data_IF_093949724216
#
_entry.id   IF_093949724216
#
_cell.length_a   1.000
_cell.length_b   1.000
_cell.length_c   1.000
_cell.angle_alpha   90.00
_cell.angle_beta   90.00
_cell.angle_gamma   90.00
#
_symmetry.space_group_name_H-M   'P 1'
#
loop_
_entity.id
_entity.type
_entity.pdbx_description
1 polymer ?
#
# COMPACT_ATOMS: atom_id res chain seq x y z
N UNK A 1 22.14 -14.32 -4.70
CA UNK A 1 21.37 -13.69 -4.03
C UNK A 1 20.26 -14.31 -3.29
N UNK A 2 20.02 -14.33 -2.01
CA UNK A 2 19.02 -15.33 -0.93
C UNK A 2 17.89 -13.94 -0.48
N UNK A 3 16.54 -14.23 -0.63
CA UNK A 3 15.81 -13.03 0.06
C UNK A 3 14.85 -14.14 1.08
N UNK A 4 14.20 -13.40 1.92
CA UNK A 4 13.87 -13.61 3.59
C UNK A 4 12.07 -13.03 2.99
N UNK A 5 10.83 -13.55 2.54
CA UNK A 5 9.98 -12.59 2.26
C UNK A 5 8.88 -12.75 3.41
N UNK A 6 8.77 -11.55 4.51
CA UNK A 6 7.25 -11.92 5.84
C UNK A 6 6.45 -11.45 4.88
N UNK A 7 5.09 -12.65 5.13
CA UNK A 7 3.68 -12.44 5.06
C UNK A 7 3.95 -13.31 3.49
N UNK A 8 2.94 -14.25 3.29
CA UNK A 8 2.86 -15.06 2.25
C UNK A 8 1.36 -14.84 1.74
N UNK A 9 1.02 -14.05 2.25
CA UNK A 9 -0.66 -13.60 1.15
C UNK A 9 -0.45 -13.04 -0.46
N UNK A 10 -1.78 -12.15 -0.79
CA UNK A 10 -1.75 -12.04 -2.10
C UNK A 10 -0.88 -11.18 -2.60
N UNK A 11 -0.17 -9.73 -1.86
CA UNK A 11 0.51 -9.21 -1.79
C UNK A 11 2.29 -9.39 -2.06
N UNK A 12 2.51 -10.74 -1.15
CA UNK A 12 3.86 -11.05 -0.95
C UNK A 12 4.26 -11.82 -2.13
N UNK A 13 2.76 -12.98 -2.51
CA UNK A 13 3.04 -13.91 -3.69
C UNK A 13 2.67 -13.38 -5.17
N UNK A 14 2.08 -12.16 -4.99
CA UNK A 14 1.97 -11.53 -6.27
C UNK A 14 2.20 -10.28 -6.63
N UNK A 15 3.00 -10.12 -6.36
CA UNK A 15 3.73 -8.82 -6.32
C UNK A 15 5.50 -8.76 -6.14
N UNK A 16 5.70 -8.87 -4.29
CA UNK A 16 7.07 -8.32 -4.09
C UNK A 16 8.05 -9.89 -4.06
N UNK A 17 7.28 -11.08 -3.65
CA UNK A 17 8.06 -12.15 -4.02
C UNK A 17 7.68 -13.12 -5.52
N UNK A 18 6.90 -12.56 -6.25
CA UNK A 18 6.86 -12.73 -7.62
C UNK A 18 8.31 -12.01 -8.23
N UNK A 19 8.70 -10.88 -8.36
CA UNK A 19 9.77 -9.57 -8.77
C UNK A 19 10.92 -10.06 -8.22
N UNK A 20 11.08 -10.42 -6.73
CA UNK A 20 12.60 -11.25 -6.23
C UNK A 20 12.56 -13.01 -7.03
N UNK A 21 11.65 -13.42 -7.50
CA UNK A 21 11.82 -14.86 -7.90
C UNK A 21 12.40 -14.41 -9.21
N UNK A 22 11.33 -13.98 -10.30
CA UNK A 22 11.57 -13.20 -11.42
C UNK A 22 13.35 -12.86 -11.87
N UNK A 23 13.42 -12.50 -10.44
CA UNK A 23 15.00 -11.85 -10.58
C UNK A 23 16.06 -12.80 -10.16
N UNK A 24 15.40 -14.02 -10.20
CA UNK A 24 16.53 -15.58 -9.95
C UNK A 24 17.06 -15.48 -8.51
N UNK A 25 16.36 -14.55 -7.48
CA UNK A 25 16.53 -14.68 -6.16
C UNK A 25 16.34 -15.87 -5.28
N UNK A 26 17.05 -16.65 -4.92
CA UNK A 26 16.81 -18.00 -4.18
C UNK A 26 15.42 -17.21 -2.80
N UNK A 27 13.97 -17.60 -3.19
CA UNK A 27 13.37 -16.64 -2.02
C UNK A 27 12.71 -17.76 -1.28
N UNK A 28 12.75 -17.46 0.38
CA UNK A 28 12.18 -18.23 1.28
C UNK A 28 10.87 -17.24 1.88
N UNK A 29 9.50 -17.81 1.62
CA UNK A 29 8.80 -17.03 2.56
C UNK A 29 8.20 -17.46 4.23
N UNK A 30 7.99 -16.77 4.84
CA UNK A 30 7.97 -16.86 6.20
C UNK A 30 6.54 -16.27 6.50
N UNK A 31 5.58 -17.19 7.19
CA UNK A 31 4.28 -17.05 7.63
C UNK A 31 3.79 -17.87 8.59
N UNK A 32 2.62 -17.46 8.91
CA UNK A 32 1.83 -18.52 10.16
C UNK A 32 0.73 -19.26 9.55
N UNK A 33 0.42 -19.09 8.19
CA UNK A 33 -0.54 -19.54 8.07
C UNK A 33 -0.10 -21.30 7.44
N UNK A 34 -0.58 -22.47 7.84
CA UNK A 34 0.63 -23.48 7.39
C UNK A 34 -0.10 -24.26 6.32
N UNK A 35 -1.62 -23.86 5.58
CA UNK A 35 -1.81 -24.35 4.72
C UNK A 35 -1.12 -23.55 3.26
N UNK A 36 -0.92 -22.26 3.51
CA UNK A 36 0.23 -21.76 2.66
C UNK A 36 1.21 -21.88 2.32
N UNK A 37 2.42 -22.55 3.94
CA UNK A 37 3.48 -22.81 3.91
C UNK A 37 3.62 -24.46 3.58
N UNK A 38 2.46 -25.75 3.57
CA UNK A 38 2.67 -26.33 3.25
C UNK A 38 2.50 -26.78 1.55
N UNK A 39 1.87 -25.95 1.19
CA UNK A 39 1.69 -25.31 -0.19
C UNK A 39 2.96 -24.97 -0.62
N UNK A 40 3.46 -24.23 -0.49
CA UNK A 40 4.24 -23.48 -1.43
C UNK A 40 5.96 -24.72 -0.81
N UNK A 41 5.92 -25.25 0.09
CA UNK A 41 7.39 -26.61 0.63
C UNK A 41 6.97 -27.80 -0.51
N UNK A 42 5.28 -28.11 -1.22
CA UNK A 42 4.92 -29.37 -2.00
C UNK A 42 5.31 -28.57 -3.37
N UNK A 43 5.12 -27.63 -3.67
CA UNK A 43 4.93 -27.64 -5.11
C UNK A 43 6.25 -26.52 -5.29
N UNK A 44 6.49 -25.65 -4.91
CA UNK A 44 8.05 -25.10 -4.80
C UNK A 44 7.35 -24.50 -6.04
N UNK A 45 6.35 -23.75 -6.12
CA UNK A 45 5.86 -23.10 -7.24
C UNK A 45 4.19 -23.07 -7.64
N UNK A 46 4.32 -21.71 -7.93
CA UNK A 46 2.71 -21.10 -8.30
C UNK A 46 2.30 -20.24 -8.72
N UNK A 47 0.93 -20.01 -9.30
CA UNK A 47 0.11 -19.74 -10.43
C UNK A 47 0.15 -17.96 -10.19
N UNK A 48 0.45 -16.93 -10.84
CA UNK A 48 0.02 -15.68 -10.95
C UNK A 48 -0.54 -15.25 -11.98
N UNK A 49 -1.94 -14.89 -11.84
CA UNK A 49 -2.89 -14.44 -13.16
C UNK A 49 -2.19 -13.02 -13.16
N UNK A 50 -1.87 -12.67 -14.25
CA UNK A 50 -1.67 -10.74 -14.31
C UNK A 50 -2.24 -10.18 -15.47
N UNK A 51 -3.25 -9.40 -15.15
CA UNK A 51 -4.56 -9.28 -16.01
C UNK A 51 -3.84 -7.75 -15.75
N UNK A 52 -5.13 -7.30 -17.00
CA UNK A 52 -5.47 -5.75 -17.43
C UNK A 52 -5.63 -5.84 -19.17
N UNK A 53 -4.50 -5.30 -20.43
CA UNK A 53 -5.07 -5.40 -21.20
C UNK A 53 -5.38 -7.06 -21.59
N UNK A 54 -4.96 -7.96 -21.54
CA UNK A 54 -4.92 -9.13 -21.92
C UNK A 54 -4.28 -9.80 -20.30
N UNK A 55 -5.10 -10.97 -20.49
CA UNK A 55 -5.15 -11.95 -19.14
C UNK A 55 -4.03 -13.43 -19.45
N UNK A 56 -2.75 -12.93 -18.41
CA UNK A 56 -1.80 -14.08 -19.08
C UNK A 56 -1.19 -14.82 -17.82
N UNK A 57 -0.52 -16.03 -17.77
CA UNK A 57 -0.57 -16.48 -16.53
C UNK A 57 0.94 -17.46 -15.81
N UNK A 58 1.50 -16.35 -15.03
CA UNK A 58 2.87 -16.23 -15.26
C UNK A 58 3.50 -17.64 -13.88
N UNK A 59 4.30 -18.10 -13.99
CA UNK A 59 4.71 -19.45 -13.19
C UNK A 59 5.82 -18.74 -12.53
N UNK A 60 5.52 -18.64 -11.23
CA UNK A 60 6.76 -18.39 -10.15
C UNK A 60 7.21 -19.66 -9.29
N UNK A 61 8.24 -20.05 -9.25
CA UNK A 61 9.15 -21.32 -9.24
C UNK A 61 10.82 -21.01 -7.89
N UNK A 62 10.71 -22.22 -7.95
CA UNK A 62 12.08 -22.25 -7.18
C UNK A 62 12.04 -21.88 -5.74
N UNK A 63 10.80 -21.49 -5.16
CA UNK A 63 10.11 -20.71 -3.77
C UNK A 63 10.11 -22.14 -2.33
N UNK A 64 10.21 -21.87 -1.64
CA UNK A 64 10.06 -22.46 -0.44
C UNK A 64 9.86 -21.51 0.87
N UNK A 65 8.90 -22.52 1.64
CA UNK A 65 8.13 -21.52 3.33
C UNK A 65 8.75 -21.78 4.48
N UNK A 66 9.02 -21.04 5.61
CA UNK A 66 9.11 -21.40 7.16
C UNK A 66 8.09 -20.51 7.81
N UNK A 67 7.90 -21.42 8.98
CA UNK A 67 6.87 -20.86 10.38
C UNK A 67 7.70 -19.31 10.51
N UNK A 68 6.92 -18.36 10.41
CA UNK A 68 7.82 -16.99 11.00
C UNK A 68 7.48 -17.01 12.59
N UNK A 69 6.95 -17.58 13.37
CA UNK A 69 7.78 -17.83 14.76
C UNK A 69 8.38 -19.13 15.42
N UNK A 70 9.14 -20.00 13.86
CA UNK A 70 9.76 -20.76 14.07
C UNK A 70 11.33 -20.66 14.20
N UNK A 71 12.20 -21.19 14.86
CA UNK A 71 13.15 -21.21 14.78
C UNK A 71 14.04 -20.88 13.45
N UNK A 72 13.47 -22.01 12.62
CA UNK A 72 14.58 -21.19 11.01
C UNK A 72 14.25 -20.16 10.60
N UNK A 73 13.28 -19.17 10.57
CA UNK A 73 13.64 -17.93 10.60
C UNK A 73 14.44 -17.51 10.95
N UNK A 74 14.69 -17.47 12.06
CA UNK A 74 15.98 -16.92 12.65
C UNK A 74 17.23 -17.34 11.98
N UNK A 75 17.79 -18.53 11.67
CA UNK A 75 18.46 -19.01 10.81
C UNK A 75 18.67 -18.78 9.58
N UNK A 76 17.60 -18.42 8.82
CA UNK A 76 17.22 -17.37 7.33
C UNK A 76 17.98 -16.68 7.55
N UNK A 77 17.56 -15.53 8.69
CA UNK A 77 17.79 -14.31 8.69
C UNK A 77 19.21 -13.65 8.92
N UNK A 78 20.07 -14.62 9.19
CA UNK A 78 21.41 -15.15 9.78
C UNK A 78 22.01 -14.78 8.42
N UNK A 79 21.81 -15.56 6.97
CA UNK A 79 22.45 -15.83 5.91
C UNK A 79 21.71 -15.50 4.62
N UNK A 80 20.77 -14.53 4.85
CA UNK A 80 19.80 -13.71 3.71
C UNK A 80 21.09 -12.29 3.29
N UNK A 81 20.23 -11.67 1.88
CA UNK A 81 21.24 -10.49 1.58
C UNK A 81 19.80 -9.77 1.71
N UNK A 82 18.67 -9.91 1.30
CA UNK A 82 17.53 -8.95 1.31
C UNK A 82 16.44 -9.91 2.65
N UNK A 83 16.07 -9.04 2.99
CA UNK A 83 14.75 -9.06 4.19
C UNK A 83 13.65 -8.46 3.64
N UNK A 84 11.89 -9.12 3.37
CA UNK A 84 11.06 -8.10 2.65
C UNK A 84 10.06 -8.29 3.58
N UNK A 85 8.84 -7.20 3.57
CA UNK A 85 7.66 -7.57 4.02
C UNK A 85 6.51 -6.82 3.16
N UNK A 86 5.23 -7.69 3.66
CA UNK A 86 3.97 -7.45 2.90
C UNK A 86 3.17 -7.77 4.21
N UNK A 87 3.19 -7.25 5.39
CA UNK A 87 1.97 -7.96 6.44
C UNK A 87 1.29 -7.16 6.87
N UNK A 88 1.67 -5.83 7.23
CA UNK A 88 0.62 -4.53 7.59
C UNK A 88 1.16 -4.31 8.80
N UNK A 89 0.38 -2.87 9.25
CA UNK A 89 1.48 -2.63 10.60
C UNK A 89 1.20 -3.77 12.16
N UNK A 90 0.30 -4.30 12.28
CA UNK A 90 -0.04 -5.09 12.93
C UNK A 90 0.84 -6.04 13.32
N UNK A 91 1.19 -7.03 12.30
CA UNK A 91 2.30 -8.05 12.29
C UNK A 91 3.77 -7.33 12.30
N UNK A 92 3.67 -6.29 11.69
CA UNK A 92 5.21 -5.96 11.41
C UNK A 92 6.28 -5.18 12.72
N UNK A 93 5.30 -5.21 14.01
CA UNK A 93 6.16 -5.07 15.16
C UNK A 93 6.41 -6.59 15.31
N UNK A 94 5.00 -7.82 15.23
CA UNK A 94 4.99 -8.50 15.67
C UNK A 94 6.57 -9.82 15.05
N UNK A 95 6.87 -9.21 14.07
CA UNK A 95 7.84 -10.15 13.13
C UNK A 95 8.98 -9.43 13.72
N UNK A 96 9.70 -8.09 14.39
CA UNK A 96 10.22 -7.80 14.92
C UNK A 96 11.52 -8.25 16.17
N UNK A 97 10.81 -8.83 16.84
CA UNK A 97 11.40 -10.22 17.93
C UNK A 97 12.29 -10.85 17.36
N UNK A 98 11.88 -11.84 15.96
CA UNK A 98 12.51 -12.43 15.09
C UNK A 98 13.57 -12.02 14.43
N UNK A 99 13.17 -10.69 13.66
CA UNK A 99 14.28 -10.08 12.78
C UNK A 99 15.57 -9.50 14.11
N UNK A 100 15.14 -9.31 15.05
CA UNK A 100 16.37 -8.79 15.94
C UNK A 100 17.00 -10.33 16.55
N UNK A 101 16.64 -11.17 17.12
CA UNK A 101 17.38 -12.38 16.94
C UNK A 101 18.23 -13.13 16.12
N UNK A 102 17.98 -12.57 14.71
CA UNK A 102 18.37 -13.51 13.54
C UNK A 102 19.60 -12.59 13.59
N UNK A 103 19.46 -11.12 13.43
CA UNK A 103 20.59 -9.97 13.35
C UNK A 103 21.48 -10.41 14.40
N UNK A 104 21.34 -10.69 15.50
CA UNK A 104 22.27 -11.18 17.00
C UNK A 104 22.95 -12.29 16.38
N UNK A 105 22.47 -13.37 15.89
CA UNK A 105 22.81 -14.66 15.31
C UNK A 105 23.68 -13.85 13.83
N UNK A 106 23.33 -13.98 13.35
CA UNK A 106 24.11 -12.83 12.19
C UNK A 106 25.54 -12.24 12.82
N UNK A 107 25.52 -11.56 13.76
CA UNK A 107 26.73 -10.79 14.43
C UNK A 107 27.49 -11.66 14.77
N UNK A 108 26.66 -12.70 15.66
CA UNK A 108 27.55 -14.37 16.35
C UNK A 108 28.88 -15.08 15.97
N UNK A 109 27.70 -15.07 14.03
CA UNK A 109 28.68 -16.14 13.23
C UNK A 109 29.56 -15.11 12.10
N UNK A 110 30.02 -13.67 12.81
CA UNK A 110 30.57 -13.09 11.91
C UNK A 110 30.62 -12.61 10.38
N UNK A 111 28.97 -13.06 10.62
CA UNK A 111 28.50 -12.38 8.85
C UNK A 111 28.25 -10.89 8.54
N UNK A 112 29.68 -10.13 8.58
CA UNK A 112 29.67 -8.52 7.94
C UNK A 112 29.09 -8.18 6.79
N UNK A 113 28.95 -9.19 5.60
CA UNK A 113 28.32 -9.04 4.90
C UNK A 113 26.53 -8.09 4.59
N UNK A 114 26.85 -6.85 3.98
CA UNK A 114 25.61 -6.24 3.78
C UNK A 114 24.37 -6.86 3.97
N UNK A 115 23.53 -6.53 5.25
CA UNK A 115 21.72 -6.98 4.57
C UNK A 115 20.98 -5.74 4.50
N UNK A 116 19.95 -5.93 3.93
CA UNK A 116 19.01 -4.86 3.31
C UNK A 116 17.45 -4.90 3.76
N UNK A 117 16.74 -5.12 4.58
CA UNK A 117 15.40 -4.84 5.15
C UNK A 117 14.44 -3.61 4.33
N UNK A 118 13.46 -4.48 3.62
CA UNK A 118 12.49 -3.17 2.62
C UNK A 118 11.28 -4.06 3.30
N UNK A 119 10.78 -3.24 4.09
CA UNK A 119 9.21 -3.35 4.31
C UNK A 119 7.98 -2.53 3.18
N UNK A 120 7.59 -3.43 2.16
CA UNK A 120 6.69 -3.42 1.22
C UNK A 120 5.28 -3.00 1.46
N UNK A 121 5.13 -2.14 2.63
CA UNK A 121 3.76 -2.04 3.42
C UNK A 121 3.20 -0.53 2.61
N UNK A 122 1.60 -0.83 3.00
CA UNK A 122 0.68 0.62 2.53
C UNK A 122 0.99 1.65 3.67
N UNK A 123 2.29 1.89 4.11
CA UNK A 123 2.77 3.14 4.85
C UNK A 123 3.46 3.44 4.78
N UNK A 124 3.92 5.04 4.95
CA UNK A 124 4.67 6.17 4.63
C UNK A 124 5.44 5.56 5.98
N UNK A 125 6.76 5.30 5.00
CA UNK A 125 8.42 4.98 5.48
C UNK A 125 8.28 3.81 6.82
N UNK A 126 7.37 3.04 5.62
CA UNK A 126 7.18 1.56 6.77
C UNK A 126 8.30 0.67 7.08
N UNK A 127 9.58 1.06 6.94
CA UNK A 127 11.17 0.44 7.23
C UNK A 127 11.41 0.95 8.32
N UNK A 128 11.37 2.53 8.26
CA UNK A 128 11.91 3.20 9.00
C UNK A 128 10.84 2.87 10.79
N UNK A 129 9.27 2.09 10.41
CA UNK A 129 8.75 1.73 11.54
C UNK A 129 9.10 0.63 11.69
N UNK A 130 9.26 -0.53 10.75
CA UNK A 130 10.05 -1.81 11.40
C UNK A 130 11.63 -1.44 12.16
N UNK A 131 12.03 -0.82 11.62
CA UNK A 131 13.48 -0.92 12.08
C UNK A 131 13.25 0.03 14.05
N UNK A 132 12.24 0.80 14.48
CA UNK A 132 11.77 1.16 15.27
C UNK A 132 11.60 -0.09 16.26
N UNK A 133 10.49 -0.97 15.52
CA UNK A 133 10.00 -2.10 16.40
C UNK A 133 11.70 -3.34 16.69
N UNK A 134 12.39 -3.14 15.88
CA UNK A 134 14.04 -4.38 15.66
C UNK A 134 14.80 -3.54 16.57
N UNK A 135 14.69 -2.42 16.70
CA UNK A 135 15.68 -1.68 17.63
C UNK A 135 15.22 -1.64 19.15
N UNK A 136 13.86 -1.67 19.20
CA UNK A 136 13.36 -1.57 20.77
C UNK A 136 13.37 -3.10 21.22
N UNK A 137 13.95 -4.44 20.23
CA UNK A 137 13.34 -5.76 20.77
C UNK A 137 15.66 -6.20 20.58
N UNK A 138 16.52 -5.42 20.30
CA UNK A 138 17.66 -5.39 20.30
C UNK A 138 18.51 -5.13 21.88
N UNK A 139 19.54 -5.70 22.04
CA UNK A 139 20.28 -4.97 23.49
C UNK A 139 21.06 -4.33 22.63
N UNK A 140 21.33 -3.42 23.69
CA UNK A 140 22.03 -2.15 23.53
C UNK A 140 23.66 -2.34 23.01
N UNK A 141 23.84 -3.55 23.13
CA UNK A 141 25.59 -4.19 22.91
C UNK A 141 25.60 -4.14 20.92
N UNK A 142 24.30 -4.73 20.66
CA UNK A 142 24.31 -5.15 19.32
C UNK A 142 23.36 -4.18 18.53
N UNK A 143 23.22 -2.70 18.96
CA UNK A 143 22.86 -1.84 17.59
C UNK A 143 23.59 -0.90 16.77
N UNK A 144 25.04 -0.95 17.76
CA UNK A 144 26.45 -0.27 16.63
C UNK A 144 26.30 -1.17 15.34
N UNK A 145 26.36 -2.65 15.66
CA UNK A 145 27.24 -3.31 14.68
C UNK A 145 25.13 -3.59 13.80
N UNK A 146 24.48 -3.18 13.60
CA UNK A 146 22.85 -3.42 12.90
C UNK A 146 23.04 -2.14 12.74
N UNK A 147 23.42 -0.64 12.93
CA UNK A 147 23.37 0.03 12.20
C UNK A 147 24.96 0.21 11.40
N UNK A 148 25.95 -0.25 11.26
CA UNK A 148 27.07 -0.24 10.45
C UNK A 148 26.19 -1.50 8.96
N UNK A 149 25.88 -2.43 9.89
CA UNK A 149 25.91 -3.39 8.69
C UNK A 149 24.51 -3.86 7.95
N UNK A 150 23.22 -3.29 8.86
CA UNK A 150 21.92 -3.25 7.96
C UNK A 150 21.31 -2.32 7.55
N UNK A 151 20.89 -2.37 6.28
CA UNK A 151 19.98 -1.09 5.88
C UNK A 151 18.79 -0.97 5.68
N UNK A 152 17.77 0.03 6.80
CA UNK A 152 16.55 -0.28 6.48
C UNK A 152 16.00 0.92 5.53
N UNK A 153 15.60 0.18 4.64
CA UNK A 153 15.44 0.78 3.11
C UNK A 153 13.85 0.63 3.37
N UNK A 154 13.21 2.21 2.78
CA UNK A 154 11.90 3.00 3.00
C UNK A 154 11.38 2.28 1.38
N UNK A 155 10.10 1.96 1.10
CA UNK A 155 9.69 1.96 -0.14
C UNK A 155 8.65 2.36 -0.51
N UNK A 156 8.16 2.63 -1.13
CA UNK A 156 6.66 3.12 -1.97
C UNK A 156 6.30 1.81 -3.42
N UNK A 157 5.34 1.25 -2.90
CA UNK A 157 4.48 -0.23 -3.08
C UNK A 157 3.29 -0.09 -3.87
N UNK A 158 3.23 0.04 -5.46
CA UNK A 158 1.84 0.39 -5.67
C UNK A 158 1.07 -0.93 -7.09
N UNK A 159 0.38 -1.62 -6.26
CA UNK A 159 0.05 -3.55 -7.45
C UNK A 159 -1.29 -3.51 -6.83
N UNK A 160 -2.33 -3.68 -7.60
CA UNK A 160 -3.81 -3.72 -7.26
C UNK A 160 -4.15 -4.89 -7.42
N UNK A 161 -4.06 -5.78 -6.14
CA UNK A 161 -4.17 -7.18 -6.02
C UNK A 161 -5.94 -7.31 -4.90
N UNK A 162 -6.93 -7.50 -5.53
CA UNK A 162 -8.13 -7.91 -4.99
C UNK A 162 -8.01 -9.40 -4.47
N UNK A 163 -8.78 -9.70 -3.35
CA UNK A 163 -9.34 -10.99 -3.49
C UNK A 163 -9.42 -11.60 -4.50
N UNK A 164 -9.25 -13.25 -4.99
CA UNK A 164 -9.56 -13.59 -6.30
C UNK A 164 -10.75 -14.76 -5.40
N UNK A 165 -11.44 -14.89 -6.73
CA UNK A 165 -12.82 -16.18 -6.77
C UNK A 165 -11.64 -17.31 -6.79
N UNK A 166 -10.49 -17.31 -7.26
CA UNK A 166 -9.55 -18.84 -7.69
C UNK A 166 -8.91 -19.09 -6.64
N UNK A 167 -8.70 -18.32 -5.42
CA UNK A 167 -8.30 -18.53 -4.24
C UNK A 167 -8.93 -19.87 -2.98
N UNK A 168 -10.28 -19.76 -3.73
CA UNK A 168 -11.39 -21.09 -3.20
C UNK A 168 -10.82 -22.78 -3.55
N UNK A 169 -9.56 -22.27 -4.50
CA UNK A 169 -9.70 -24.13 -4.68
C UNK A 169 -8.27 -24.34 -4.89
N UNK A 170 -7.14 -22.86 -5.11
CA UNK A 170 -5.65 -23.23 -5.09
C UNK A 170 -5.34 -22.08 -4.07
N UNK A 171 -4.47 -22.60 -2.72
CA UNK A 171 -4.23 -21.46 -1.32
C UNK A 171 -3.08 -20.60 -2.17
N UNK A 172 -2.64 -21.02 -3.06
CA UNK A 172 -1.17 -20.05 -3.60
C UNK A 172 -1.54 -19.21 -4.80
N UNK A 173 -2.47 -19.97 -5.58
CA UNK A 173 -2.92 -18.41 -6.57
C UNK A 173 -2.86 -17.33 -6.54
N UNK A 174 -3.06 -16.52 -7.42
CA UNK A 174 -3.28 -14.89 -6.91
C UNK A 174 -3.54 -14.24 -8.41
N UNK A 175 -4.87 -13.34 -7.95
CA UNK A 175 -4.60 -12.37 -9.87
C UNK A 175 -4.12 -10.80 -8.85
N UNK A 176 -3.41 -10.27 -10.53
CA UNK A 176 -2.76 -8.85 -9.83
C UNK A 176 -3.32 -8.38 -11.59
N UNK A 177 -3.26 -6.90 -10.98
CA UNK A 177 -2.91 -6.32 -11.88
C UNK A 177 -1.64 -6.31 -13.21
N UNK A 178 -1.37 -6.05 -14.19
CA UNK A 178 -0.24 -5.82 -15.22
C UNK A 178 0.53 -4.74 -14.84
N UNK A 179 0.19 -3.55 -14.09
CA UNK A 179 0.63 -2.49 -13.57
C UNK A 179 1.86 -3.24 -11.88
N UNK A 180 2.53 -2.33 -12.24
CA UNK A 180 3.12 -2.19 -10.66
C UNK A 180 4.60 -1.32 -10.64
N UNK A 181 4.11 -1.36 -8.97
CA UNK A 181 5.56 0.07 -9.57
C UNK A 181 6.34 -0.10 -7.83
N UNK A 182 7.74 -0.66 -7.76
CA UNK A 182 7.99 -0.53 -6.17
C UNK A 182 9.48 0.37 -6.50
N UNK A 183 9.43 1.29 -5.59
CA UNK A 183 10.43 2.30 -5.64
C UNK A 183 10.89 2.77 -4.37
N UNK A 184 12.17 2.42 -4.00
CA UNK A 184 13.30 2.07 -2.92
C UNK A 184 14.28 3.15 -2.51
N UNK A 185 14.12 4.13 -1.86
CA UNK A 185 15.45 4.93 -1.01
C UNK A 185 16.58 4.16 -1.59
N UNK A 186 17.16 4.54 -2.72
CA UNK A 186 18.35 4.48 -2.59
C UNK A 186 19.92 4.63 -1.48
N UNK A 187 19.36 6.35 -0.83
CA UNK A 187 20.17 6.65 0.70
C UNK A 187 20.50 5.59 1.70
N UNK A 188 19.17 4.72 1.78
CA UNK A 188 19.44 3.61 3.05
C UNK A 188 20.00 2.58 2.61
N UNK A 189 20.51 2.25 1.64
CA UNK A 189 21.07 0.95 1.32
C UNK A 189 22.65 0.72 2.03
N UNK A 190 22.70 -0.34 1.91
CA UNK A 190 24.17 -0.46 2.96
C UNK A 190 24.85 -1.69 1.14
N UNK A 191 26.13 -1.47 1.32
CA UNK A 191 26.90 -2.47 0.15
C UNK A 191 26.64 -1.87 -0.70
N UNK A 192 26.81 -3.24 -2.25
CA UNK A 192 26.07 -2.44 -3.38
C UNK A 192 24.34 -2.62 -3.65
N UNK A 193 24.57 -2.00 -4.69
CA UNK A 193 22.85 -1.71 -4.85
C UNK A 193 22.11 -3.00 -6.03
N UNK A 194 21.08 -3.92 -5.11
CA UNK A 194 20.83 -4.58 -6.30
C UNK A 194 20.21 -4.40 -7.58
N UNK A 195 20.16 -5.48 -8.21
CA UNK A 195 19.67 -5.13 -9.73
C UNK A 195 18.52 -6.23 -9.67
N UNK A 196 17.00 -5.49 -9.25
CA UNK A 196 16.03 -6.41 -9.34
C UNK A 196 15.34 -5.43 -10.38
N UNK A 197 14.56 -6.49 -11.73
CA UNK A 197 13.74 -5.87 -12.37
C UNK A 197 12.62 -5.67 -11.90
N UNK A 198 11.81 -4.02 -12.34
CA UNK A 198 10.55 -3.88 -11.46
C UNK A 198 10.57 -3.06 -10.38
N UNK A 199 11.80 -3.09 -9.18
CA UNK A 199 12.05 -2.33 -8.46
C UNK A 199 13.29 -0.74 -8.99
N UNK A 200 12.72 0.25 -8.49
CA UNK A 200 13.34 1.28 -9.08
C UNK A 200 14.01 2.28 -7.86
N UNK A 201 15.23 2.68 -8.44
CA UNK A 201 16.17 3.45 -6.58
C UNK A 201 15.36 4.69 -7.21
N UNK A 202 15.73 5.37 -6.02
CA UNK A 202 15.50 7.35 -6.12
C UNK A 202 15.77 7.54 -4.85
N UNK A 203 16.59 9.08 -4.84
CA UNK A 203 16.91 10.01 -3.57
C UNK A 203 15.47 10.90 -3.63
N UNK A 204 14.70 10.54 -4.27
CA UNK A 204 13.88 10.96 -3.37
C UNK A 204 12.56 10.34 -3.29
N UNK A 205 12.66 9.40 -2.36
CA UNK A 205 10.69 8.34 -2.43
C UNK A 205 9.81 9.56 -1.92
N UNK A 206 9.98 10.60 -1.01
CA UNK A 206 8.56 10.97 -0.51
C UNK A 206 7.45 11.27 -1.51
N UNK A 207 8.71 12.01 -2.58
CA UNK A 207 7.66 12.85 -3.77
C UNK A 207 6.70 11.38 -4.47
N UNK A 208 7.41 10.27 -4.24
CA UNK A 208 6.60 9.06 -5.11
C UNK A 208 5.35 8.32 -4.07
N UNK A 209 6.09 8.49 -2.90
CA UNK A 209 4.79 8.07 -2.09
C UNK A 209 3.76 9.09 -2.25
N UNK A 210 3.78 10.58 -1.77
CA UNK A 210 2.78 11.59 -2.08
C UNK A 210 2.27 11.32 -3.22
N UNK A 211 3.02 11.00 -4.45
CA UNK A 211 2.20 10.45 -5.81
C UNK A 211 1.45 9.68 -5.74
N UNK A 212 1.60 8.83 -5.28
CA UNK A 212 0.96 7.60 -5.17
C UNK A 212 -0.32 7.33 -4.20
N UNK A 213 -0.04 8.55 -3.23
CA UNK A 213 -1.29 8.84 -2.50
C UNK A 213 -2.31 9.83 -2.75
N UNK A 214 -1.90 10.75 -3.60
CA UNK A 214 -2.50 11.89 -4.09
C UNK A 214 -3.16 11.32 -5.44
N UNK A 215 -2.62 10.54 -6.12
CA UNK A 215 -3.11 10.03 -7.50
C UNK A 215 -3.81 8.73 -7.52
N UNK A 216 -3.16 7.45 -6.90
CA UNK A 216 -4.38 6.41 -7.18
C UNK A 216 -4.69 6.29 -5.89
N UNK A 217 -4.22 6.35 -4.80
CA UNK A 217 -5.40 5.80 -3.43
C UNK A 217 -6.34 6.96 -3.33
N UNK A 218 -6.16 8.15 -4.02
CA UNK A 218 -7.50 9.55 -3.97
C UNK A 218 -8.24 8.91 -5.28
N UNK A 219 -7.77 8.89 -6.12
CA UNK A 219 -8.78 8.38 -7.31
C UNK A 219 -9.83 7.00 -6.88
N UNK A 220 -9.00 6.51 -6.37
CA UNK A 220 -9.72 4.99 -6.21
C UNK A 220 -10.67 4.73 -4.93
N UNK A 221 -10.35 5.85 -3.80
CA UNK A 221 -11.53 5.87 -3.00
C UNK A 221 -12.08 6.83 -3.09
N UNK A 222 -12.23 7.71 -3.97
CA UNK A 222 -13.23 8.80 -4.44
C UNK A 222 -14.05 8.05 -5.56
N UNK A 223 -13.66 6.87 -6.53
CA UNK A 223 -14.42 5.97 -7.10
C UNK A 223 -15.28 5.47 -6.93
N UNK A 224 -14.90 4.37 -5.54
CA UNK A 224 -15.51 3.30 -4.22
C UNK A 224 -16.17 4.07 -3.94
N UNK A 225 -16.43 5.56 -3.05
CA UNK A 225 -17.08 6.18 -2.61
C UNK A 225 -18.56 6.85 -3.68
N UNK A 226 -18.53 7.34 -4.36
CA UNK A 226 -19.51 7.22 -5.43
C UNK A 226 -19.92 6.75 -6.34
N UNK A 227 -19.07 5.52 -6.61
CA UNK A 227 -19.89 3.99 -7.07
C UNK A 227 -20.57 4.02 -6.34
N UNK A 228 -20.58 3.52 -4.84
CA UNK A 228 -21.48 3.01 -3.83
C UNK A 228 -22.47 3.83 -3.78
N UNK A 229 -22.45 5.04 -3.97
CA UNK A 229 -23.67 6.10 -3.72
C UNK A 229 -24.59 5.75 -4.77
N UNK A 230 -24.09 5.29 -5.95
CA UNK A 230 -25.11 5.39 -7.47
C UNK A 230 -25.21 3.99 -7.96
N UNK A 231 -24.78 3.12 -6.60
CA UNK A 231 -25.41 1.77 -7.02
C UNK A 231 -24.39 0.99 -7.33
N UNK A 232 -23.36 1.25 -8.07
CA UNK A 232 -22.26 0.60 -8.19
C UNK A 232 -21.43 -0.47 -7.81
N UNK A 233 -21.52 -1.50 -8.43
CA UNK A 233 -20.79 -2.76 -7.88
C UNK A 233 -19.68 -3.06 -7.62
N UNK A 234 -18.75 -2.37 -8.83
CA UNK A 234 -17.28 -2.25 -9.11
C UNK A 234 -16.13 -1.10 -9.33
N UNK A 235 -15.35 -1.06 -8.55
CA UNK A 235 -14.34 0.44 -9.02
C UNK A 235 -14.40 0.10 -10.90
N UNK A 236 -14.62 -0.56 -11.84
CA UNK A 236 -14.93 -0.52 -13.13
C UNK A 236 -16.18 -0.44 -13.18
N UNK A 237 -17.50 -0.72 -12.89
CA UNK A 237 -18.81 0.15 -13.46
C UNK A 237 -18.44 1.82 -12.74
N UNK A 238 -17.87 1.93 -11.63
CA UNK A 238 -18.03 3.26 -11.07
C UNK A 238 -17.31 4.31 -12.00
N UNK A 239 -16.19 3.53 -12.76
CA UNK A 239 -14.98 4.57 -13.44
C UNK A 239 -15.68 5.17 -14.69
N UNK A 240 -16.42 3.95 -15.54
CA UNK A 240 -16.91 3.85 -16.71
C UNK A 240 -18.20 4.95 -16.72
N UNK A 241 -18.82 4.89 -15.23
CA UNK A 241 -19.91 6.33 -15.63
C UNK A 241 -19.33 7.33 -15.34
N UNK A 242 -19.70 7.98 -17.08
CA UNK A 242 -18.66 9.55 -16.85
C UNK A 242 -19.34 10.45 -16.05
N UNK A 243 -19.98 10.72 -15.35
CA UNK A 243 -20.25 11.75 -14.20
C UNK A 243 -19.25 11.65 -12.87
N UNK A 244 -18.72 9.74 -12.81
CA UNK A 244 -17.78 9.57 -11.58
C UNK A 244 -16.61 10.18 -11.74
N UNK A 245 -16.09 9.54 -13.17
CA UNK A 245 -15.22 9.58 -13.96
C UNK A 245 -14.66 11.10 -13.88
N UNK A 246 -15.44 12.47 -14.32
CA UNK A 246 -15.44 13.67 -14.14
C UNK A 246 -14.50 14.03 -12.76
N UNK A 247 -15.53 13.61 -11.89
CA UNK A 247 -15.18 14.30 -10.37
C UNK A 247 -13.71 13.68 -10.39
N UNK A 248 -13.64 12.05 -10.22
CA UNK A 248 -12.25 11.20 -10.05
C UNK A 248 -11.30 11.66 -10.80
N UNK A 249 -11.44 12.12 -12.59
CA UNK A 249 -10.24 12.35 -13.18
C UNK A 249 -9.80 13.94 -12.35
N UNK A 250 -10.55 15.08 -12.02
CA UNK A 250 -10.79 16.23 -11.64
C UNK A 250 -9.74 16.40 -10.44
N UNK A 251 -10.38 15.44 -9.21
CA UNK A 251 -9.86 15.42 -7.40
C UNK A 251 -8.20 14.77 -8.20
N UNK A 252 -8.25 14.21 -9.48
CA UNK A 252 -6.71 13.75 -9.06
C UNK A 252 -5.94 14.74 -10.19
N UNK A 253 -6.42 15.41 -10.86
CA UNK A 253 -5.37 16.92 -11.56
C UNK A 253 -5.51 18.01 -10.20
N UNK A 254 -6.55 17.87 -9.36
CA UNK A 254 -5.94 19.44 -8.03
C UNK A 254 -5.16 18.76 -7.24
N UNK A 255 -4.90 17.25 -6.82
CA UNK A 255 -4.07 16.76 -6.09
C UNK A 255 -2.56 17.09 -7.00
N UNK A 256 -3.10 16.54 -7.97
CA UNK A 256 -1.60 16.51 -9.26
C UNK A 256 -0.76 18.07 -9.15
N UNK A 257 -1.96 19.11 -9.09
CA UNK A 257 -1.13 20.14 -9.22
C UNK A 257 -0.98 20.79 -7.83
N UNK A 258 -1.11 19.84 -6.77
CA UNK A 258 -0.42 20.27 -5.20
C UNK A 258 1.55 19.12 -5.72
N UNK A 259 1.22 18.39 -6.02
CA UNK A 259 2.22 17.58 -6.04
C UNK A 259 3.51 17.86 -7.22
N UNK A 260 3.05 18.43 -8.39
CA UNK A 260 3.49 19.50 -9.36
C UNK A 260 4.67 20.72 -8.73
N UNK A 261 3.69 21.17 -7.75
CA UNK A 261 4.22 22.51 -7.07
C UNK A 261 5.13 22.16 -5.96
N UNK A 262 4.93 21.25 -5.35
CA UNK A 262 5.77 20.55 -4.40
C UNK A 262 7.41 19.59 -4.47
N UNK A 263 6.81 18.93 -5.81
CA UNK A 263 8.29 18.34 -6.30
C UNK A 263 8.34 18.29 -7.30
N UNK A 264 7.89 19.67 -8.22
CA UNK A 264 8.79 19.73 -9.43
C UNK A 264 8.29 18.38 -10.33
N UNK A 265 6.97 17.87 -10.25
CA UNK A 265 6.92 16.57 -11.13
C UNK A 265 6.63 17.29 -12.46
N UNK A 266 7.24 17.02 -13.87
CA UNK A 266 6.54 17.31 -14.58
C UNK A 266 5.36 17.22 -15.22
N UNK A 267 4.53 18.24 -15.67
CA UNK A 267 3.05 17.97 -15.64
C UNK A 267 2.76 17.41 -16.95
N UNK A 268 3.29 16.66 -18.13
CA UNK A 268 2.68 16.17 -19.05
C UNK A 268 3.03 14.74 -18.32
N UNK A 269 3.96 14.49 -18.06
CA UNK A 269 4.38 13.18 -17.37
C UNK A 269 3.22 13.15 -16.04
N UNK A 270 2.71 13.45 -15.40
CA UNK A 270 1.80 13.51 -14.24
C UNK A 270 0.30 13.23 -15.10
N UNK A 271 0.19 14.52 -15.92
CA UNK A 271 -1.39 14.13 -17.15
C UNK A 271 -1.25 12.73 -17.45
N UNK A 272 0.12 11.98 -18.19
CA UNK A 272 -0.26 10.71 -18.34
C UNK A 272 -0.33 9.55 -17.51
N UNK A 273 0.50 9.58 -16.39
CA UNK A 273 -0.04 8.96 -15.41
C UNK A 273 -1.29 8.45 -14.43
N UNK A 274 -1.95 10.01 -14.52
CA UNK A 274 -3.58 9.77 -14.43
C UNK A 274 -4.16 9.26 -15.36
N UNK A 275 -3.65 9.52 -16.49
CA UNK A 275 -4.78 8.60 -17.16
C UNK A 275 -4.59 7.02 -17.68
N UNK A 276 -3.22 6.72 -17.10
CA UNK A 276 -2.73 5.35 -16.79
C UNK A 276 -3.73 4.46 -15.39
N UNK A 277 -3.47 5.58 -14.44
CA UNK A 277 -4.56 5.00 -13.25
C UNK A 277 -6.06 4.99 -13.65
N UNK A 278 -6.72 5.98 -14.40
CA UNK A 278 -8.04 5.63 -14.86
C UNK A 278 -8.20 4.45 -15.65
N UNK A 279 -7.05 4.35 -16.75
CA UNK A 279 -7.03 2.82 -17.09
C UNK A 279 -6.81 1.40 -16.29
N UNK A 280 -6.01 1.34 -14.95
CA UNK A 280 -6.59 1.11 -14.30
C UNK A 280 -7.68 0.45 -13.68
N UNK A 281 -8.04 1.37 -13.52
CA UNK A 281 -9.64 1.22 -12.60
C UNK A 281 -10.86 0.54 -13.58
N UNK A 282 -10.35 0.78 -14.62
CA UNK A 282 -10.82 0.51 -15.77
C UNK A 282 -10.95 -1.38 -16.25
N UNK A 283 -10.16 -1.63 -15.40
CA UNK A 283 -9.52 -3.07 -15.65
C UNK A 283 -10.82 -4.18 -15.44
N UNK A 284 -11.14 -5.23 -16.67
CA UNK A 284 -12.33 -5.86 -16.77
C UNK A 284 -12.23 -7.15 -15.54
N UNK A 285 -10.60 -7.27 -15.50
CA UNK A 285 -10.76 -8.77 -14.89
C UNK A 285 -10.58 -9.14 -13.34
N UNK A 286 -10.10 -7.38 -12.58
CA UNK A 286 -9.74 -7.41 -11.10
C UNK A 286 -11.47 -7.33 -10.25
N UNK A 287 -12.27 -7.33 -10.86
CA UNK A 287 -13.67 -7.33 -10.13
C UNK A 287 -13.73 -6.82 -8.69
N UNK A 288 -13.05 -5.38 -9.00
CA UNK A 288 -12.66 -4.71 -7.64
C UNK A 288 -14.19 -3.97 -6.92
N UNK A 289 -14.10 -4.47 -5.95
CA UNK A 289 -16.12 -4.43 -5.14
C UNK A 289 -15.15 -2.84 -4.59
N UNK A 290 -16.62 -1.71 -4.63
CA UNK A 290 -16.59 -0.56 -3.79
C UNK A 290 -16.83 -0.82 -2.48
N UNK A 291 -17.14 -1.70 -1.84
CA UNK A 291 -17.41 -2.00 -0.31
C UNK A 291 -16.07 -2.33 0.18
N UNK A 292 -15.08 -2.89 -0.02
CA UNK A 292 -13.66 -3.50 -0.53
C UNK A 292 -13.32 -2.58 -0.34
N UNK A 293 -12.99 -1.58 -1.52
CA UNK A 293 -12.44 -0.54 -1.60
C UNK A 293 -12.49 0.75 -0.79
N UNK A 294 -14.05 0.84 -0.55
CA UNK A 294 -14.25 1.70 0.29
C UNK A 294 -14.38 1.95 1.94
N UNK A 295 -14.04 1.03 2.30
CA UNK A 295 -13.66 0.61 3.74
C UNK A 295 -13.07 0.92 4.62
N UNK A 296 -12.68 1.36 5.76
CA UNK A 296 -12.21 2.17 6.74
C UNK A 296 -12.42 3.77 6.26
N UNK A 297 -13.60 4.30 6.28
CA UNK A 297 -13.20 5.48 6.07
C UNK A 297 -12.94 6.71 6.82
N UNK A 298 -13.15 6.26 8.27
CA UNK A 298 -12.04 7.63 9.22
C UNK A 298 -11.00 7.42 9.21
N UNK A 299 -10.23 6.36 8.67
CA UNK A 299 -8.65 6.64 8.27
C UNK A 299 -8.72 7.48 7.59
N UNK A 300 -9.24 7.11 6.13
CA UNK A 300 -9.67 7.80 4.68
C UNK A 300 -9.36 9.44 5.11
N UNK A 301 -10.32 9.91 5.41
CA UNK A 301 -10.99 10.88 6.55
C UNK A 301 -9.51 11.66 7.13
N UNK A 302 -8.93 11.00 7.48
CA UNK A 302 -7.60 11.79 8.48
C UNK A 302 -6.88 12.53 8.17
N UNK A 303 -6.50 13.81 8.49
CA UNK A 303 -5.65 14.72 8.22
C UNK A 303 -4.70 14.25 7.27
N UNK A 304 -3.94 13.45 7.53
CA UNK A 304 -2.85 12.86 6.55
C UNK A 304 -2.93 11.94 5.58
N UNK A 305 -3.97 11.42 5.21
CA UNK A 305 -4.11 10.79 4.40
C UNK A 305 -4.98 11.30 2.83
N UNK A 306 -5.31 10.20 1.73
CA UNK A 306 -5.56 10.42 0.97
C UNK A 306 -6.68 11.36 0.36
N UNK A 307 -7.85 12.10 0.98
CA UNK A 307 -8.85 13.00 1.13
C UNK A 307 -8.16 14.75 1.56
N UNK A 308 -7.98 14.48 2.61
CA UNK A 308 -7.65 15.81 3.39
C UNK A 308 -6.30 16.34 2.95
N UNK A 309 -5.61 15.36 3.35
CA UNK A 309 -3.76 15.49 3.17
C UNK A 309 -3.62 16.23 1.06
N UNK A 310 -4.41 16.05 0.43
CA UNK A 310 -4.78 16.68 -0.68
C UNK A 310 -4.97 18.14 -1.20
N UNK A 311 -6.30 18.10 0.21
CA UNK A 311 -7.55 19.25 0.15
C UNK A 311 -6.24 20.60 1.37
N UNK A 312 -5.70 20.22 2.00
CA UNK A 312 -4.84 21.22 2.57
C UNK A 312 -3.93 21.66 1.75
N UNK A 313 -3.43 20.64 1.28
CA UNK A 313 -2.29 21.05 -0.11
C UNK A 313 -2.61 22.34 -1.14
N UNK A 314 -4.29 21.77 -1.92
CA UNK A 314 -4.54 22.97 -2.02
C UNK A 314 -4.64 24.09 -1.86
N UNK A 315 -5.39 24.06 -0.27
CA UNK A 315 -5.13 25.57 0.08
C UNK A 315 -3.53 25.68 0.48
N UNK A 316 -3.02 25.67 0.68
CA UNK A 316 -1.37 25.73 1.02
C UNK A 316 -1.09 26.36 -0.16
N UNK A 317 -1.65 26.08 -1.49
CA UNK A 317 -0.83 27.02 -2.75
C UNK A 317 -2.10 27.43 -3.51
N UNK A 318 -3.51 27.65 -2.75
CA UNK A 318 -4.03 28.54 -3.46
C UNK A 318 -5.13 27.86 -4.50
N UNK A 319 -4.86 26.59 -4.85
CA UNK A 319 -5.43 25.82 -5.64
C UNK A 319 -6.80 25.41 -6.12
N UNK A 320 -7.60 25.26 -6.86
CA UNK A 320 -9.02 24.39 -6.62
C UNK A 320 -9.08 22.90 -5.76
N UNK A 321 -10.38 22.65 -5.71
CA UNK A 321 -10.39 21.47 -4.76
C UNK A 321 -11.60 21.38 -4.75
N UNK A 322 -12.48 21.67 -5.54
CA UNK A 322 -14.19 21.09 -5.53
C UNK A 322 -14.45 19.56 -5.75
N UNK A 323 -13.57 19.37 -6.61
CA UNK A 323 -13.62 17.53 -6.85
C UNK A 323 -13.22 17.17 -5.55
N UNK A 324 -12.40 16.96 -5.04
CA UNK A 324 -11.68 16.33 -3.40
C UNK A 324 -12.80 16.97 -2.39
N UNK A 325 -13.58 18.00 -2.32
CA UNK A 325 -14.36 18.23 -1.45
C UNK A 325 -15.50 17.25 -2.06
N UNK A 326 -16.27 17.13 -3.29
CA UNK A 326 -17.36 16.46 -3.55
C UNK A 326 -16.90 14.96 -2.91
N UNK A 327 -15.34 14.11 -3.10
CA UNK A 327 -15.12 13.31 -2.73
C UNK A 327 -15.21 13.02 -0.96
N UNK A 328 -14.87 13.97 -0.49
CA UNK A 328 -14.87 14.07 0.56
C UNK A 328 -16.22 13.62 1.30
N UNK A 329 -17.13 14.36 0.55
CA UNK A 329 -18.68 14.46 0.98
C UNK A 329 -19.23 12.93 0.30
N UNK A 330 -18.96 12.58 -0.07
CA UNK A 330 -18.66 10.56 -0.78
C UNK A 330 -18.35 9.70 0.28
N UNK A 331 -17.02 10.14 1.05
CA UNK A 331 -16.74 9.37 1.76
C UNK A 331 -17.30 9.77 3.43
N UNK A 332 -18.03 10.69 3.82
CA UNK A 332 -18.85 10.80 4.85
C UNK A 332 -20.24 9.95 4.60
N UNK A 333 -20.51 9.76 3.41
CA UNK A 333 -21.96 8.94 2.79
C UNK A 333 -21.50 7.78 3.32
N UNK A 334 -20.36 6.83 3.48
CA UNK A 334 -20.01 5.68 3.30
C UNK A 334 -20.78 4.56 4.12
N UNK A 335 -21.49 3.73 4.23
CA UNK A 335 -21.95 3.05 4.93
C UNK A 335 -22.04 1.46 4.69
N UNK A 336 -21.58 0.72 5.38
CA UNK A 336 -21.09 -0.70 5.67
C UNK A 336 -21.65 -1.49 6.79
N UNK A 337 -22.12 -2.44 6.78
CA UNK A 337 -22.60 -3.24 8.11
C UNK A 337 -21.27 -4.07 9.06
N UNK A 338 -20.42 -4.34 7.67
CA UNK A 338 -19.34 -5.09 7.91
C UNK A 338 -18.21 -4.57 8.50
N UNK A 339 -18.46 -3.03 8.54
CA UNK A 339 -17.01 -2.30 8.46
C UNK A 339 -17.53 -1.11 9.89
N UNK A 340 -16.41 -2.03 11.15
CA UNK A 340 -16.81 -1.03 12.22
C UNK A 340 -16.66 0.96 12.12
N UNK A 341 -15.45 1.19 11.29
CA UNK A 341 -15.56 2.56 10.70
C UNK A 341 -16.47 2.98 10.00
N UNK A 342 -17.39 2.66 9.14
CA UNK A 342 -18.04 3.15 8.67
C UNK A 342 -19.69 2.92 9.67
N UNK A 343 -19.76 1.99 10.74
CA UNK A 343 -20.86 2.08 11.68
C UNK A 343 -20.59 3.43 12.58
N UNK A 344 -19.25 3.85 12.69
CA UNK A 344 -18.64 4.68 14.03
C UNK A 344 -18.79 6.07 13.20
N UNK A 345 -18.51 6.39 11.86
CA UNK A 345 -19.11 7.60 11.14
C UNK A 345 -20.30 7.79 11.30
N UNK A 346 -21.02 6.89 11.11
CA UNK A 346 -22.70 7.05 10.67
C UNK A 346 -22.87 7.91 12.35
N UNK A 347 -22.90 7.25 13.17
CA UNK A 347 -23.20 7.46 14.51
C UNK A 347 -22.49 8.96 15.26
N UNK A 348 -21.27 9.05 14.45
CA UNK A 348 -20.72 10.24 14.80
C UNK A 348 -21.83 11.07 13.75
N UNK A 349 -21.69 11.30 12.66
CA UNK A 349 -22.58 12.36 12.12
C UNK A 349 -23.92 12.44 12.40
N UNK A 350 -24.54 11.32 12.95
CA UNK A 350 -26.05 11.37 13.36
C UNK A 350 -25.96 12.25 14.73
N UNK A 351 -25.39 11.81 15.48
CA UNK A 351 -25.28 12.17 17.19
C UNK A 351 -25.02 14.12 17.34
N UNK A 352 -23.69 14.58 16.06
CA UNK A 352 -23.26 15.87 15.89
C UNK A 352 -23.41 16.48 14.78
N UNK A 353 -24.09 15.68 13.97
CA UNK A 353 -24.20 16.56 12.53
C UNK A 353 -22.81 16.64 11.50
N UNK A 354 -23.26 16.94 10.22
CA UNK A 354 -21.82 16.06 9.55
C UNK A 354 -20.84 17.33 9.91
N UNK A 355 -20.58 18.55 10.02
CA UNK A 355 -20.02 19.33 10.31
C UNK A 355 -19.04 18.93 11.57
N UNK A 356 -19.33 19.31 12.60
CA UNK A 356 -18.73 18.70 13.70
C UNK A 356 -17.90 16.85 13.56
N UNK A 357 -18.71 16.47 12.83
CA UNK A 357 -18.33 15.08 12.79
C UNK A 357 -16.76 15.17 11.59
N UNK A 358 -17.19 15.97 10.55
CA UNK A 358 -16.05 16.23 9.83
C UNK A 358 -14.99 16.71 10.32
N UNK A 359 -14.83 17.67 11.28
CA UNK A 359 -14.25 18.46 12.04
C UNK A 359 -13.26 17.42 12.77
N UNK A 360 -13.99 16.83 13.50
CA UNK A 360 -13.39 15.83 14.37
C UNK A 360 -12.31 14.39 13.75
N UNK A 361 -12.96 14.26 12.81
CA UNK A 361 -12.26 13.03 11.78
C UNK A 361 -10.79 13.89 11.00
N UNK A 362 -11.47 15.08 10.48
CA UNK A 362 -10.11 15.36 9.68
C UNK A 362 -9.04 15.98 10.58
N UNK A 363 -9.53 16.49 11.24
CA UNK A 363 -8.76 17.54 12.12
C UNK A 363 -8.97 19.15 11.85
N UNK A 364 -9.64 19.86 10.41
CA UNK A 364 -10.09 20.69 9.84
C UNK A 364 -10.85 21.30 10.61
N UNK A 365 -10.60 23.05 11.04
CA UNK A 365 -11.38 23.78 11.46
C UNK A 365 -13.20 23.80 11.12
N UNK A 366 -13.68 23.39 11.88
CA UNK A 366 -15.17 23.40 12.04
C UNK A 366 -16.02 24.36 10.92
N UNK A 367 -15.16 25.39 11.13
CA UNK A 367 -15.96 27.13 11.08
C UNK A 367 -15.32 27.77 9.47
N UNK A 368 -14.31 26.45 8.66
CA UNK A 368 -13.59 26.84 8.00
C UNK A 368 -14.72 26.76 6.86
N UNK A 369 -14.19 27.33 5.92
CA UNK A 369 -15.26 27.59 4.50
C UNK A 369 -14.93 25.89 3.88
N UNK A 370 -13.74 25.16 3.76
CA UNK A 370 -13.73 24.33 3.02
C UNK A 370 -14.67 23.08 3.66
N UNK A 371 -14.93 23.19 5.23
CA UNK A 371 -15.66 22.19 5.90
C UNK A 371 -17.44 22.72 5.82
N UNK A 372 -17.21 24.01 5.59
CA UNK A 372 -18.74 24.56 5.12
C UNK A 372 -19.27 23.70 3.70
N UNK A 373 -18.36 24.05 2.52
CA UNK A 373 -18.02 23.37 1.51
C UNK A 373 -18.48 21.68 1.28
N UNK A 374 -17.84 21.08 2.38
CA UNK A 374 -18.09 19.61 2.37
C UNK A 374 -19.55 19.42 3.15
N UNK A 375 -20.11 19.90 3.75
CA UNK A 375 -21.22 19.73 4.32
C UNK A 375 -22.30 19.76 3.47
N UNK A 376 -22.07 21.14 2.45
CA UNK A 376 -22.96 21.91 1.65
C UNK A 376 -23.30 20.58 0.59
N UNK A 377 -22.38 20.11 -0.12
CA UNK A 377 -22.06 19.15 -1.06
C UNK A 377 -22.43 17.43 -0.47
N UNK A 378 -22.42 17.18 1.35
CA UNK A 378 -22.94 16.10 1.37
C UNK A 378 -24.44 16.40 1.93
N UNK A 379 -24.97 17.35 1.92
CA UNK A 379 -26.30 17.64 2.10
C UNK A 379 -26.97 17.94 0.65
N UNK A 380 -26.42 18.12 -0.58
CA UNK A 380 -26.85 18.13 -1.85
C UNK A 380 -26.95 16.51 -2.26
N UNK A 381 -26.13 15.76 -1.57
CA UNK A 381 -26.29 14.40 -2.21
C UNK A 381 -27.27 13.66 -1.68
N UNK A 382 -28.46 14.18 -1.38
CA UNK A 382 -29.55 13.33 -0.38
C UNK A 382 -30.45 12.95 -1.87
#
# INVERSE_FOLDING_TARGET
>A
MKALHFGAGNIGRGFIGKLLADAGIQLTFADVNQVVLDALNARHSYQVHVVGENEQVDTVSGVNAVSSIGDDVVDLIAHVDLITTAVGPVVLERIAPAIAKGLVKRKAQGVDAPLNIIACENMVRGTTQLKGHVMNALADGDKAWVEQHVGFVDSAVDRIVPPSASATHDPLEVTVETFSEWIVDKTQFKGALPNIPGMELTDNLMAFVERKLFTLNTGHAITAYLGKLAGHQTIRDAILDESIRAVVKGAMEESGAVLIKRYGFDADKHAAYIQKILGRFENPYLKDDVERVGRQPLRKLSAGDRLIKPLLGTLEYGLPHVNLVKGIAAAMHFRSDEDPQAQELAALITEKGPQAALAQISGLDANSDVVAEAVNAYNATK
#
